data_IF_425011356558
#
_entry.id   IF_425011356558
#
_cell.length_a   1.000
_cell.length_b   1.000
_cell.length_c   1.000
_cell.angle_alpha   90.00
_cell.angle_beta   90.00
_cell.angle_gamma   90.00
#
_symmetry.space_group_name_H-M   'P 1'
#
loop_
_entity.id
_entity.type
_entity.pdbx_description
1 polymer ?
#
# COMPACT_ATOMS: atom_id res chain seq x y z
N UNK A 1 12.36 -20.61 -14.69
CA UNK A 1 13.46 -19.97 -15.77
C UNK A 1 14.35 -18.65 -15.12
N UNK A 2 15.34 -19.56 -14.09
CA UNK A 2 15.84 -18.40 -12.61
C UNK A 2 16.52 -17.03 -13.44
N UNK A 3 17.19 -17.17 -14.79
CA UNK A 3 17.43 -15.90 -15.39
C UNK A 3 16.86 -15.01 -15.85
N UNK A 4 15.15 -15.09 -15.67
CA UNK A 4 14.28 -13.91 -15.30
C UNK A 4 14.50 -13.13 -13.84
N UNK A 5 15.41 -13.92 -12.70
CA UNK A 5 15.13 -13.32 -11.90
C UNK A 5 16.53 -12.32 -11.48
N UNK A 6 16.74 -11.40 -10.67
CA UNK A 6 18.38 -10.84 -10.30
C UNK A 6 18.43 -12.18 -9.38
N UNK A 7 19.80 -12.45 -9.19
CA UNK A 7 20.61 -13.38 -8.80
C UNK A 7 22.37 -13.51 -8.62
N UNK A 8 23.10 -13.38 -7.84
CA UNK A 8 24.13 -14.27 -7.71
C UNK A 8 24.56 -14.85 -9.04
N UNK A 9 26.21 -14.71 -9.31
CA UNK A 9 27.06 -16.02 -9.69
C UNK A 9 26.85 -17.26 -9.21
N UNK A 10 26.77 -17.06 -7.73
CA UNK A 10 27.12 -18.54 -7.06
C UNK A 10 26.10 -19.36 -6.80
N UNK A 11 24.34 -18.44 -6.95
CA UNK A 11 23.69 -18.81 -6.52
C UNK A 11 21.96 -18.33 -7.45
N UNK A 12 21.82 -19.11 -8.24
CA UNK A 12 20.65 -18.71 -8.94
C UNK A 12 19.20 -18.67 -8.48
N UNK A 13 18.74 -18.82 -7.00
CA UNK A 13 17.80 -19.03 -6.35
C UNK A 13 17.99 -17.87 -5.52
N UNK A 14 18.61 -17.18 -5.24
CA UNK A 14 18.93 -15.55 -4.20
C UNK A 14 19.92 -15.02 -4.89
N UNK A 15 19.84 -13.81 -3.95
CA UNK A 15 20.20 -12.25 -4.31
C UNK A 15 21.04 -11.88 -3.01
N UNK A 16 21.25 -10.56 -2.76
CA UNK A 16 21.06 -9.93 -2.03
C UNK A 16 19.36 -9.99 -1.06
N UNK A 17 19.45 -9.02 -0.35
CA UNK A 17 18.01 -9.35 0.71
C UNK A 17 17.69 -7.64 1.29
N UNK A 18 16.50 -7.35 0.84
CA UNK A 18 16.03 -6.29 1.82
C UNK A 18 14.92 -6.74 2.68
N UNK A 19 14.77 -6.37 4.06
CA UNK A 19 13.83 -6.54 4.75
C UNK A 19 14.27 -5.81 6.14
N UNK A 20 13.33 -6.51 7.28
CA UNK A 20 13.50 -6.17 8.74
C UNK A 20 15.46 -6.15 8.81
N UNK A 21 16.15 -7.10 8.50
CA UNK A 21 17.53 -7.22 9.40
C UNK A 21 18.45 -6.24 8.33
N UNK A 22 17.97 -5.30 7.30
CA UNK A 22 18.76 -4.30 6.95
C UNK A 22 17.80 -3.21 6.87
N UNK A 23 16.84 -3.07 8.16
CA UNK A 23 15.91 -1.90 8.38
C UNK A 23 15.01 -1.36 7.41
N UNK A 24 14.71 -2.01 6.69
CA UNK A 24 13.99 -1.25 4.97
C UNK A 24 14.43 -0.52 4.34
N UNK A 25 15.87 -0.02 4.21
CA UNK A 25 16.82 0.75 3.80
C UNK A 25 16.87 0.46 2.31
N UNK A 26 15.86 1.28 1.76
CA UNK A 26 16.07 1.33 0.13
C UNK A 26 16.44 3.05 -0.68
N UNK A 27 16.50 2.99 -1.72
CA UNK A 27 15.99 4.51 -2.48
C UNK A 27 16.71 5.41 -1.87
N UNK A 28 16.67 6.48 -2.48
CA UNK A 28 17.51 7.68 -2.83
C UNK A 28 16.67 8.86 -2.85
N UNK A 29 17.61 10.35 -2.46
CA UNK A 29 16.98 11.29 -3.21
C UNK A 29 16.99 11.24 -4.66
N UNK A 30 17.72 10.66 -5.68
CA UNK A 30 18.12 10.21 -6.85
C UNK A 30 17.11 9.50 -7.27
N UNK A 31 16.44 9.46 -8.69
CA UNK A 31 15.32 8.86 -9.03
C UNK A 31 15.67 7.81 -9.38
N UNK A 32 17.11 7.21 -9.65
CA UNK A 32 17.71 6.40 -10.86
C UNK A 32 19.08 5.38 -9.91
N UNK A 33 18.72 5.74 -8.38
CA UNK A 33 19.43 5.47 -7.36
C UNK A 33 18.56 4.35 -6.57
N UNK A 34 18.78 3.26 -6.98
CA UNK A 34 17.64 1.97 -6.34
C UNK A 34 18.71 1.11 -6.10
N UNK A 35 19.47 1.27 -5.05
CA UNK A 35 20.25 0.58 -4.11
C UNK A 35 20.08 -1.31 -3.83
N UNK A 36 18.40 -1.39 -3.92
CA UNK A 36 18.16 -2.67 -3.49
C UNK A 36 16.84 -3.10 -4.13
N UNK A 37 16.87 -2.30 -5.43
CA UNK A 37 15.92 -2.77 -6.31
C UNK A 37 16.17 -3.93 -6.99
N UNK A 38 17.26 -4.83 -6.69
CA UNK A 38 17.88 -6.17 -7.52
C UNK A 38 18.23 -6.84 -5.81
N UNK A 39 17.29 -6.87 -5.15
CA UNK A 39 17.50 -7.85 -4.34
C UNK A 39 16.25 -8.52 -3.65
N UNK A 40 16.06 -9.69 -2.93
CA UNK A 40 15.02 -10.72 -2.58
C UNK A 40 14.43 -9.89 -1.48
N UNK A 41 12.76 -9.43 -1.32
CA UNK A 41 12.46 -9.31 -0.46
C UNK A 41 12.40 -10.51 0.76
N UNK A 42 12.39 -10.01 2.35
CA UNK A 42 12.56 -10.63 3.18
C UNK A 42 13.33 -11.94 2.95
N UNK A 43 14.65 -12.00 1.92
CA UNK A 43 15.13 -12.74 1.40
C UNK A 43 14.71 -14.14 1.21
N UNK A 44 13.66 -13.93 0.74
CA UNK A 44 12.81 -15.29 0.49
C UNK A 44 11.32 -15.60 -0.75
N UNK A 45 11.40 -13.99 -1.15
CA UNK A 45 10.81 -13.57 -2.33
C UNK A 45 11.74 -13.14 -3.24
N UNK A 46 12.30 -14.01 -4.80
CA UNK A 46 12.62 -13.91 -5.84
C UNK A 46 12.70 -12.80 -6.84
N UNK A 47 13.51 -11.66 -6.65
CA UNK A 47 13.40 -10.49 -7.03
C UNK A 47 13.42 -10.80 -8.83
N UNK A 48 12.79 -9.90 -9.17
CA UNK A 48 12.16 -9.86 -10.99
C UNK A 48 13.46 -9.23 -11.70
N UNK A 49 13.86 -9.68 -12.53
CA UNK A 49 14.84 -8.86 -13.21
C UNK A 49 14.28 -7.60 -14.53
N UNK A 50 13.87 -6.90 -13.83
CA UNK A 50 12.46 -5.84 -14.48
C UNK A 50 13.35 -4.77 -15.04
N UNK A 51 14.34 -5.35 -15.44
CA UNK A 51 15.50 -4.54 -16.52
C UNK A 51 15.30 -5.38 -17.97
N UNK A 52 15.53 -6.52 -17.86
CA UNK A 52 14.94 -7.42 -18.87
C UNK A 52 13.91 -7.63 -19.81
N UNK A 53 13.65 -7.16 -21.03
CA UNK A 53 12.94 -7.21 -22.12
C UNK A 53 11.32 -8.20 -21.84
N UNK A 54 12.21 -9.35 -21.63
CA UNK A 54 11.10 -10.67 -21.26
C UNK A 54 9.89 -10.25 -20.15
N UNK A 55 10.63 -9.74 -19.07
CA UNK A 55 10.12 -9.74 -17.90
C UNK A 55 9.38 -8.74 -17.91
N UNK A 56 9.52 -6.99 -18.56
CA UNK A 56 8.75 -6.63 -18.81
C UNK A 56 7.25 -6.96 -19.46
N UNK A 57 7.30 -7.80 -20.37
CA UNK A 57 6.61 -8.03 -21.65
C UNK A 57 5.94 -9.24 -20.78
N UNK A 58 6.20 -9.96 -19.31
CA UNK A 58 5.25 -11.08 -18.51
C UNK A 58 4.34 -9.80 -17.90
N UNK A 59 5.02 -8.80 -17.48
CA UNK A 59 3.93 -8.26 -16.41
C UNK A 59 3.34 -6.96 -17.36
N UNK A 60 3.23 -6.66 -18.34
CA UNK A 60 2.75 -5.82 -19.70
C UNK A 60 1.38 -6.49 -20.03
N UNK A 61 1.80 -8.19 -20.20
CA UNK A 61 0.91 -9.20 -20.74
C UNK A 61 -0.35 -8.88 -19.42
N UNK A 62 0.07 -9.51 -18.39
CA UNK A 62 -0.96 -9.46 -17.15
C UNK A 62 -1.84 -8.50 -16.95
N UNK A 63 -0.78 -6.68 -16.95
CA UNK A 63 -1.45 -5.74 -17.16
C UNK A 63 -2.68 -5.87 -18.12
N UNK A 64 -2.24 -6.19 -19.30
CA UNK A 64 -3.50 -6.07 -20.70
C UNK A 64 -4.69 -6.92 -20.29
N UNK A 65 -4.12 -8.45 -19.45
CA UNK A 65 -5.39 -9.18 -19.21
C UNK A 65 -6.61 -8.23 -18.03
N UNK A 66 -5.63 -7.91 -17.12
CA UNK A 66 -6.58 -6.98 -16.11
C UNK A 66 -7.76 -5.53 -16.86
N UNK A 67 -6.80 -4.71 -17.23
CA UNK A 67 -7.42 -3.86 -18.05
C UNK A 67 -8.74 -4.85 -19.57
N UNK A 68 -8.23 -5.32 -19.56
CA UNK A 68 -9.72 -6.21 -20.54
C UNK A 68 -10.47 -7.02 -20.08
N UNK A 69 -10.24 -6.90 -18.68
CA UNK A 69 -11.46 -7.31 -18.04
C UNK A 69 -12.15 -6.75 -17.34
N UNK A 70 -11.64 -4.88 -17.71
CA UNK A 70 -12.31 -3.38 -16.93
C UNK A 70 -11.69 -3.01 -15.72
N UNK A 71 -10.67 -3.82 -15.52
CA UNK A 71 -9.69 -3.04 -14.02
C UNK A 71 -9.24 -1.82 -14.35
N UNK A 72 -9.47 -0.76 -14.10
CA UNK A 72 -9.10 0.97 -14.69
C UNK A 72 -8.51 1.48 -13.49
N UNK A 73 -8.19 1.02 -12.18
CA UNK A 73 -7.12 1.43 -11.17
C UNK A 73 -6.11 0.35 -10.81
N UNK A 74 -5.08 0.94 -10.09
CA UNK A 74 -3.74 0.44 -9.92
C UNK A 74 -3.36 0.58 -8.66
N UNK A 75 -3.22 -0.51 -7.50
CA UNK A 75 -2.11 -0.22 -6.43
C UNK A 75 -0.74 -1.01 -7.18
N UNK A 76 0.56 -0.33 -7.19
CA UNK A 76 1.87 -1.05 -7.31
C UNK A 76 2.00 -1.73 -5.62
N UNK A 77 1.79 -2.33 -5.23
CA UNK A 77 2.92 -2.80 -3.83
C UNK A 77 3.95 -3.08 -4.35
N UNK A 78 4.66 -2.63 -3.27
CA UNK A 78 6.26 -2.88 -3.41
C UNK A 78 6.86 -1.94 -3.86
N UNK A 79 6.66 -1.02 -4.80
CA UNK A 79 6.99 0.01 -5.90
C UNK A 79 8.50 0.33 -5.38
N UNK A 80 8.43 0.93 -4.42
CA UNK A 80 9.96 1.52 -4.20
C UNK A 80 11.25 0.48 -4.06
N UNK A 81 10.71 -1.41 -3.96
CA UNK A 81 11.91 -1.70 -4.75
C UNK A 81 12.32 -2.06 -5.74
N UNK A 82 11.75 -1.92 -6.78
CA UNK A 82 11.68 -1.52 -8.57
C UNK A 82 11.86 -0.13 -9.11
N UNK A 83 12.58 -0.47 -10.17
CA UNK A 83 13.07 0.56 -10.67
C UNK A 83 12.01 1.38 -11.22
N UNK A 84 12.27 2.69 -11.11
CA UNK A 84 10.78 3.73 -11.46
C UNK A 84 11.15 3.30 -13.13
N UNK A 85 12.04 3.89 -14.16
CA UNK A 85 11.98 3.87 -15.34
C UNK A 85 11.76 2.17 -15.75
N UNK A 86 11.54 1.07 -15.08
CA UNK A 86 11.37 -0.21 -15.07
C UNK A 86 9.61 -0.42 -14.72
N UNK A 87 9.24 0.29 -13.70
CA UNK A 87 7.50 0.42 -13.70
C UNK A 87 7.04 1.30 -14.82
N UNK A 88 7.60 2.31 -14.69
CA UNK A 88 7.00 3.09 -15.80
C UNK A 88 6.89 2.65 -17.28
N UNK A 89 7.62 1.45 -18.10
CA UNK A 89 7.87 0.69 -19.30
C UNK A 89 6.29 0.00 -19.13
N UNK A 90 5.96 -0.42 -17.83
CA UNK A 90 5.35 -1.72 -18.11
C UNK A 90 3.96 -1.22 -17.65
N UNK A 91 3.79 -0.17 -17.16
CA UNK A 91 2.50 0.52 -16.30
C UNK A 91 1.76 1.80 -17.88
N UNK A 92 2.64 2.32 -18.14
CA UNK A 92 2.43 3.16 -19.23
C UNK A 92 1.76 2.97 -20.70
N UNK A 93 1.81 1.56 -20.64
CA UNK A 93 1.09 0.95 -22.04
C UNK A 93 -0.20 1.16 -21.93
N UNK A 94 -0.75 1.21 -20.95
CA UNK A 94 -2.61 1.63 -20.71
C UNK A 94 -2.65 2.75 -20.28
N UNK A 95 -3.76 3.09 -20.35
CA UNK A 95 -4.69 4.45 -19.94
C UNK A 95 -5.16 3.71 -18.30
N UNK A 96 -4.74 3.55 -17.49
CA UNK A 96 -5.26 3.50 -16.38
C UNK A 96 -5.88 5.21 -15.97
N UNK A 97 -7.33 4.55 -15.14
CA UNK A 97 -7.76 5.94 -14.44
C UNK A 97 -6.71 6.54 -13.32
N UNK A 98 -6.41 5.88 -12.73
CA UNK A 98 -5.92 6.24 -11.69
C UNK A 98 -4.66 4.74 -10.86
N UNK A 99 -3.39 5.18 -10.89
CA UNK A 99 -2.19 4.60 -10.39
C UNK A 99 -1.98 5.43 -9.09
N UNK A 100 -1.81 4.46 -7.78
CA UNK A 100 -0.93 4.94 -6.57
C UNK A 100 -0.31 3.79 -6.12
N UNK A 101 0.63 4.32 -5.90
CA UNK A 101 2.00 3.15 -5.91
C UNK A 101 2.63 3.40 -3.56
N UNK A 102 2.68 1.98 -3.05
CA UNK A 102 3.00 1.81 -2.02
C UNK A 102 5.20 1.83 -2.25
N UNK A 103 5.25 3.17 -1.19
CA UNK A 103 6.44 3.22 -0.71
C UNK A 103 6.66 3.59 0.74
N UNK A 104 7.70 3.08 0.97
CA UNK A 104 7.85 2.97 2.69
C UNK A 104 9.05 3.52 3.12
N UNK A 105 9.35 4.38 3.90
CA UNK A 105 10.97 4.37 4.86
C UNK A 105 11.98 5.44 4.28
N UNK A 106 11.12 5.67 3.10
CA UNK A 106 12.05 6.99 2.01
C UNK A 106 11.80 8.37 2.28
N UNK A 107 13.01 9.09 1.69
CA UNK A 107 12.34 10.70 1.06
C UNK A 107 11.52 10.59 -0.10
N UNK A 108 9.97 10.90 -0.37
CA UNK A 108 9.48 10.52 -1.61
C UNK A 108 10.07 11.97 -2.52
N UNK A 109 10.22 11.33 -3.68
CA UNK A 109 10.80 11.93 -4.80
C UNK A 109 9.05 12.28 -5.87
N UNK A 110 9.22 13.40 -5.74
CA UNK A 110 7.94 13.84 -6.76
C UNK A 110 7.77 13.41 -7.84
N UNK A 111 8.85 13.51 -8.42
CA UNK A 111 8.86 12.87 -9.87
C UNK A 111 8.53 11.49 -10.66
N UNK A 112 8.86 10.87 -9.36
CA UNK A 112 8.42 9.03 -9.44
C UNK A 112 7.02 9.35 -9.80
N UNK A 113 6.19 10.00 -8.75
CA UNK A 113 4.59 10.30 -8.45
C UNK A 113 4.00 10.66 -10.27
N UNK A 114 4.89 11.25 -11.07
CA UNK A 114 4.49 11.48 -12.56
C UNK A 114 5.01 10.53 -13.40
N UNK A 115 5.80 9.31 -13.18
CA UNK A 115 6.47 8.40 -13.76
C UNK A 115 5.27 7.11 -13.69
N UNK A 116 5.06 7.14 -12.27
CA UNK A 116 4.46 5.67 -11.80
C UNK A 116 2.82 5.74 -11.43
N UNK A 117 2.64 6.87 -10.70
CA UNK A 117 1.14 6.85 -10.15
C UNK A 117 1.28 7.97 -8.81
N UNK A 118 0.37 7.76 -8.01
CA UNK A 118 0.45 9.11 -6.60
C UNK A 118 0.91 8.27 -5.78
N UNK A 119 1.72 8.69 -4.49
CA UNK A 119 2.67 8.18 -3.33
C UNK A 119 1.37 7.86 -2.80
N UNK A 120 1.26 7.01 -2.03
CA UNK A 120 0.25 6.60 -0.60
C UNK A 120 1.55 7.38 0.27
N UNK A 121 0.71 8.65 1.02
CA UNK A 121 0.88 9.63 1.84
C UNK A 121 0.43 9.01 3.54
N UNK A 122 1.51 7.66 3.64
CA UNK A 122 1.20 7.13 5.26
C UNK A 122 1.43 8.53 6.20
N UNK A 123 2.26 9.20 6.04
CA UNK A 123 2.54 10.50 6.99
C UNK A 123 1.25 10.99 7.21
N UNK A 124 0.49 11.41 6.24
CA UNK A 124 -0.41 12.04 6.50
C UNK A 124 -1.55 11.86 7.66
N UNK A 125 -1.62 10.02 7.66
CA UNK A 125 -2.16 9.62 8.35
C UNK A 125 -1.97 9.54 10.02
N UNK A 126 -0.44 10.09 9.85
CA UNK A 126 0.02 9.81 11.47
C UNK A 126 -0.45 11.51 11.90
N UNK A 127 -0.09 12.54 11.15
CA UNK A 127 -0.51 13.88 11.72
C UNK A 127 -1.92 13.67 12.21
N UNK A 128 -2.48 13.41 10.92
CA UNK A 128 -4.16 13.69 11.32
C UNK A 128 -4.39 13.11 12.32
N UNK A 129 -4.26 11.60 12.45
CA UNK A 129 -5.12 10.69 13.61
C UNK A 129 -4.25 11.41 15.18
N UNK A 130 -2.80 11.76 15.21
CA UNK A 130 -2.71 12.44 16.30
C UNK A 130 -3.22 13.76 16.74
N UNK A 131 -3.61 14.41 16.10
CA UNK A 131 -4.30 15.94 15.89
C UNK A 131 -5.73 15.67 16.43
N UNK A 132 -5.98 14.24 15.76
CA UNK A 132 -8.14 13.94 16.15
C UNK A 132 -7.97 13.18 17.82
N UNK A 133 -6.55 12.67 17.70
CA UNK A 133 -7.00 11.95 18.83
C UNK A 133 -6.57 12.28 19.91
N UNK A 134 -5.65 13.56 20.37
CA UNK A 134 -4.75 14.22 21.47
C UNK A 134 -4.83 15.09 21.24
N UNK A 135 -5.75 15.90 20.61
CA UNK A 135 -4.94 17.78 20.93
C UNK A 135 -6.21 18.02 21.77
N UNK A 136 -5.72 18.82 22.24
CA UNK A 136 -7.31 19.58 23.20
C UNK A 136 -7.97 20.46 22.65
N UNK A 137 -9.50 20.45 22.58
CA UNK A 137 -10.48 21.03 21.82
C UNK A 137 -9.93 22.83 21.56
N UNK A 138 -9.18 23.29 21.97
CA UNK A 138 -8.69 24.49 22.13
C UNK A 138 -7.59 24.39 20.71
N UNK A 139 -7.14 23.43 20.69
CA UNK A 139 -5.72 23.15 19.66
C UNK A 139 -6.58 22.40 18.37
N UNK A 140 -7.77 22.19 18.41
CA UNK A 140 -8.52 21.32 16.99
C UNK A 140 -8.39 21.99 16.14
N UNK A 141 -8.08 22.79 15.83
CA UNK A 141 -8.09 23.88 14.77
C UNK A 141 -6.79 23.21 13.64
N UNK A 142 -5.66 22.88 14.25
CA UNK A 142 -4.43 22.24 14.16
C UNK A 142 -5.07 22.01 12.78
N UNK A 143 -5.59 20.30 13.60
CA UNK A 143 -6.07 19.15 12.48
C UNK A 143 -6.65 19.86 11.10
N UNK A 144 -7.16 20.97 10.81
CA UNK A 144 -7.97 21.86 9.51
C UNK A 144 -6.43 22.47 9.18
N UNK A 145 -5.64 22.72 9.48
CA UNK A 145 -4.20 22.72 8.92
C UNK A 145 -3.16 21.92 8.19
N UNK A 146 -3.86 20.66 8.88
CA UNK A 146 -3.28 19.15 7.44
C UNK A 146 -2.88 18.95 6.67
N UNK A 147 -2.34 19.50 5.81
CA UNK A 147 -2.26 18.93 4.22
C UNK A 147 -1.60 18.28 3.62
N UNK A 148 -0.47 18.28 4.68
CA UNK A 148 0.25 16.36 3.74
C UNK A 148 1.13 15.97 4.61
N UNK A 149 1.43 14.70 4.55
CA UNK A 149 2.47 13.63 5.54
C UNK A 149 3.56 13.88 5.37
N UNK A 150 3.73 14.49 3.50
CA UNK A 150 5.56 14.25 3.42
C UNK A 150 5.27 15.38 3.10
N UNK A 151 6.82 16.22 2.85
CA UNK A 151 6.94 17.31 2.06
C UNK A 151 7.56 16.84 0.56
N UNK A 152 7.28 17.88 -0.07
CA UNK A 152 7.94 17.74 -1.62
C UNK A 152 7.02 17.07 -2.22
N UNK A 153 5.76 16.21 -1.78
CA UNK A 153 4.79 15.54 -2.90
C UNK A 153 3.87 16.31 -2.96
N UNK A 154 2.65 16.92 -4.21
CA UNK A 154 1.42 17.48 -3.85
C UNK A 154 0.61 16.60 -4.04
N UNK A 155 -0.68 17.28 -3.38
CA UNK A 155 -1.35 16.99 -2.88
C UNK A 155 -2.35 16.53 -4.16
N UNK A 156 -2.00 16.66 -5.40
CA UNK A 156 -2.53 16.41 -6.32
C UNK A 156 -2.02 14.95 -6.80
N UNK A 157 -0.75 14.72 -6.69
CA UNK A 157 0.02 13.20 -7.09
C UNK A 157 0.12 12.65 -5.56
N UNK A 158 -0.71 12.51 -4.66
CA UNK A 158 -0.76 12.01 -3.66
C UNK A 158 -2.36 10.76 -3.13
N UNK A 159 -2.16 10.09 -2.59
CA UNK A 159 -3.61 9.47 -2.09
C UNK A 159 -3.10 9.22 -0.36
N UNK A 160 -4.04 9.69 0.26
CA UNK A 160 -4.36 9.84 1.56
C UNK A 160 -4.83 8.52 2.53
N UNK A 161 -3.89 7.70 3.01
CA UNK A 161 -4.46 6.41 3.64
C UNK A 161 -5.10 7.27 5.10
N UNK A 162 -6.50 6.61 5.52
CA UNK A 162 -6.51 6.63 7.27
C UNK A 162 -5.97 5.67 7.77
N UNK A 163 -6.31 4.25 7.00
CA UNK A 163 -5.79 3.24 7.65
C UNK A 163 -5.79 2.00 6.34
N UNK A 164 -4.65 1.11 6.33
CA UNK A 164 -4.75 -0.21 5.27
C UNK A 164 -3.70 -0.99 6.06
N UNK A 165 -3.59 -2.11 5.06
CA UNK A 165 -3.02 -3.72 5.66
C UNK A 165 -2.41 -3.85 6.25
N UNK A 166 -0.93 -2.83 5.91
CA UNK A 166 0.27 -3.36 6.90
C UNK A 166 0.06 -1.73 8.45
N UNK A 167 -0.92 -0.93 8.21
CA UNK A 167 -0.67 -0.34 8.92
C UNK A 167 -1.45 -0.24 10.38
N UNK A 168 -2.05 -1.40 10.79
CA UNK A 168 -2.84 -2.47 11.60
C UNK A 168 -2.09 -1.95 13.12
N UNK A 169 -3.19 -1.97 14.06
CA UNK A 169 -2.95 -2.25 15.55
C UNK A 169 -3.17 -3.31 16.09
N UNK A 170 -2.28 -3.94 16.76
CA UNK A 170 -3.07 -5.41 17.33
C UNK A 170 -4.03 -5.06 18.66
N UNK A 171 -3.65 -4.06 19.00
CA UNK A 171 -4.87 -3.60 20.35
C UNK A 171 -5.43 -1.89 19.31
N UNK A 172 -6.58 -1.36 20.37
CA UNK A 172 -6.98 -0.12 20.45
C UNK A 172 -5.16 0.79 20.84
N UNK A 173 -4.76 1.92 19.92
CA UNK A 173 -3.69 2.69 19.88
C UNK A 173 -4.34 3.91 19.27
N UNK A 174 -4.24 5.03 20.21
CA UNK A 174 -4.76 6.37 19.65
C UNK A 174 -3.86 7.15 19.00
N UNK A 175 -2.26 6.37 18.49
CA UNK A 175 -1.62 6.87 17.24
C UNK A 175 -2.09 6.03 15.95
N UNK A 176 -2.64 5.25 16.17
CA UNK A 176 -3.33 4.13 14.98
C UNK A 176 -5.03 3.74 14.69
N UNK A 177 -5.16 4.86 14.00
CA UNK A 177 -6.27 4.49 13.34
C UNK A 177 -7.22 3.17 12.86
N UNK A 178 -7.60 2.43 13.89
CA UNK A 178 -8.36 1.53 13.88
C UNK A 178 -9.72 0.82 14.49
N UNK A 179 -10.56 0.15 12.99
CA UNK A 179 -11.72 -0.10 14.08
C UNK A 179 -11.88 -0.23 15.89
N UNK A 180 -10.58 -0.96 16.24
CA UNK A 180 -10.31 -1.24 17.54
C UNK A 180 -10.81 -0.01 18.69
N UNK A 181 -10.44 1.11 17.77
CA UNK A 181 -10.81 2.23 18.63
C UNK A 181 -11.94 2.45 18.57
N UNK A 182 -12.92 2.22 17.82
CA UNK A 182 -14.60 2.25 18.34
C UNK A 182 -15.03 3.67 17.48
N UNK A 183 -15.69 4.93 18.62
CA UNK A 183 -16.44 5.57 18.16
C UNK A 183 -15.12 6.88 17.19
N UNK A 184 -13.77 6.82 18.27
CA UNK A 184 -12.59 7.72 17.77
C UNK A 184 -12.41 7.36 16.29
N UNK A 185 -12.36 5.79 15.88
CA UNK A 185 -11.87 5.72 14.54
C UNK A 185 -13.03 6.11 13.43
N UNK A 186 -14.41 5.88 13.87
CA UNK A 186 -15.46 6.85 12.89
C UNK A 186 -15.14 7.78 12.75
N UNK A 187 -15.03 8.65 13.79
CA UNK A 187 -14.93 10.27 14.06
C UNK A 187 -13.81 10.93 12.97
N UNK A 188 -12.54 9.77 12.80
CA UNK A 188 -11.86 10.13 12.27
C UNK A 188 -12.24 9.85 10.74
N UNK A 189 -12.47 8.80 10.40
CA UNK A 189 -13.08 8.54 9.11
C UNK A 189 -14.19 9.42 8.69
N UNK A 190 -14.59 10.08 9.23
CA UNK A 190 -16.00 10.92 8.70
C UNK A 190 -15.26 12.24 8.89
N UNK A 191 -14.22 12.54 9.68
CA UNK A 191 -13.97 13.85 9.52
C UNK A 191 -12.89 13.90 8.32
N UNK A 192 -11.85 13.12 7.68
CA UNK A 192 -11.52 12.65 6.53
C UNK A 192 -12.39 12.62 5.48
N UNK A 193 -13.16 12.47 5.52
CA UNK A 193 -14.22 12.70 4.13
C UNK A 193 -15.12 13.97 4.32
N UNK A 194 -15.58 14.84 5.41
CA UNK A 194 -15.96 15.82 5.28
C UNK A 194 -15.28 16.85 5.00
N UNK A 195 -13.55 16.97 5.30
CA UNK A 195 -12.63 17.77 5.35
C UNK A 195 -11.39 17.24 4.30
N UNK A 196 -11.83 17.22 2.82
CA UNK A 196 -10.90 16.16 2.30
C UNK A 196 -10.27 17.21 1.20
N UNK A 197 -9.06 17.58 2.23
CA UNK A 197 -7.63 18.69 1.62
C UNK A 197 -6.80 17.60 0.46
N UNK A 198 -7.72 16.36 0.43
CA UNK A 198 -6.94 15.27 -0.62
C UNK A 198 -7.55 15.57 -2.11
N UNK A 199 -7.07 14.99 -3.01
CA UNK A 199 -8.19 14.97 -4.23
C UNK A 199 -8.18 13.25 -4.30
N UNK A 200 -7.53 12.34 -3.73
CA UNK A 200 -7.73 10.86 -3.73
C UNK A 200 -7.27 10.05 -2.55
N UNK A 201 -8.87 9.92 -1.27
CA UNK A 201 -8.44 9.36 0.12
C UNK A 201 -8.82 7.39 0.25
N UNK A 202 -7.85 7.05 1.13
CA UNK A 202 -8.10 5.45 0.90
C UNK A 202 -9.12 5.37 2.27
N UNK A 203 -10.25 5.07 1.80
CA UNK A 203 -11.40 4.50 3.35
C UNK A 203 -10.44 2.74 3.49
N UNK A 204 -10.62 2.40 4.56
CA UNK A 204 -10.40 1.02 5.12
C UNK A 204 -11.43 0.15 5.04
N UNK A 205 -11.82 -0.97 3.90
CA UNK A 205 -12.59 -2.16 4.09
C UNK A 205 -11.91 -2.97 4.77
N UNK A 206 -12.09 -3.94 5.65
CA UNK A 206 -11.60 -5.07 6.00
C UNK A 206 -12.23 -6.10 7.37
N UNK A 207 -11.48 -6.45 8.01
CA UNK A 207 -11.77 -7.40 8.63
C UNK A 207 -11.65 -7.10 10.03
N UNK A 208 -12.33 -8.11 10.92
CA UNK A 208 -11.75 -8.25 12.73
C UNK A 208 -10.70 -9.30 12.75
N UNK A 209 -9.71 -8.39 13.29
CA UNK A 209 -8.85 -9.39 13.89
C UNK A 209 -8.02 -9.59 15.03
N UNK A 210 -7.93 -10.71 15.66
CA UNK A 210 -7.25 -11.31 16.92
C UNK A 210 -6.03 -10.90 17.29
N UNK A 211 -5.15 -11.03 15.91
CA UNK A 211 -3.68 -10.69 15.19
C UNK A 211 -3.53 -10.51 13.96
N UNK A 212 -2.33 -9.44 14.27
CA UNK A 212 -1.89 -8.80 12.62
C UNK A 212 -1.86 -10.32 11.85
N UNK A 213 -1.68 -11.24 12.52
CA UNK A 213 -0.88 -12.79 11.26
C UNK A 213 -2.37 -13.18 10.94
N UNK A 214 -3.87 -12.69 11.31
CA UNK A 214 -5.02 -13.36 10.84
C UNK A 214 -5.09 -13.09 9.68
N UNK A 215 -5.16 -14.26 8.61
CA UNK A 215 -6.02 -14.09 7.82
C UNK A 215 -7.55 -13.48 7.45
N UNK A 216 -8.15 -13.18 6.25
CA UNK A 216 -9.41 -12.98 6.52
C UNK A 216 -10.26 -13.87 6.63
N UNK A 217 -11.63 -13.70 7.04
CA UNK A 217 -12.46 -14.58 7.59
C UNK A 217 -12.99 -16.28 6.64
N UNK A 218 -13.19 -17.51 7.37
CA UNK A 218 -13.07 -18.52 6.56
C UNK A 218 -11.62 -18.79 6.01
N UNK A 219 -10.69 -18.24 6.65
CA UNK A 219 -9.25 -19.24 6.90
C UNK A 219 -8.84 -19.53 8.28
N UNK A 220 -9.80 -19.64 9.24
CA UNK A 220 -9.46 -20.42 10.14
C UNK A 220 -8.98 -21.70 10.65
N UNK A 221 -9.34 -22.35 9.23
CA UNK A 221 -9.00 -24.10 9.35
C UNK A 221 -8.10 -24.51 9.12
N UNK A 222 -7.64 -25.57 9.65
CA UNK A 222 -5.76 -25.99 9.92
C UNK A 222 -5.50 -26.04 7.93
N UNK A 223 -5.78 -26.46 7.37
CA UNK A 223 -5.61 -26.83 5.95
C UNK A 223 -5.22 -26.25 5.03
N UNK A 224 -5.00 -24.82 5.63
CA UNK A 224 -4.75 -23.61 4.83
C UNK A 224 -5.06 -22.75 3.73
N UNK A 225 -6.17 -23.38 3.48
CA UNK A 225 -7.80 -23.26 2.51
C UNK A 225 -8.60 -21.80 2.98
N UNK A 226 -8.22 -20.90 2.28
CA UNK A 226 -9.55 -19.83 2.38
C UNK A 226 -10.92 -20.48 2.33
N UNK A 227 -11.80 -20.67 2.32
CA UNK A 227 -12.89 -20.50 2.13
C UNK A 227 -14.09 -19.56 2.47
N UNK A 228 -14.27 -18.13 1.34
CA UNK A 228 -15.24 -17.24 1.82
C UNK A 228 -16.24 -17.33 1.97
N UNK A 229 -17.14 -17.19 2.94
CA UNK A 229 -18.49 -17.52 3.44
C UNK A 229 -19.43 -15.68 2.61
N UNK A 230 -20.42 -17.06 2.40
CA UNK A 230 -21.72 -16.02 1.66
C UNK A 230 -21.71 -14.25 2.32
N UNK A 231 -22.05 -13.27 1.64
CA UNK A 231 -22.43 -12.43 2.27
C UNK A 231 -24.02 -12.68 2.88
N UNK A 232 -24.34 -13.35 1.72
CA UNK A 232 -26.04 -13.73 1.46
C UNK A 232 -26.11 -14.97 2.14
N UNK A 233 -27.53 -15.17 2.88
CA UNK A 233 -27.77 -16.54 2.82
C UNK A 233 -28.52 -17.29 2.02
N UNK A 234 -28.65 -18.71 1.74
CA UNK A 234 -29.58 -19.21 0.75
C UNK A 234 -31.06 -18.55 0.70
N UNK A 235 -31.49 -17.66 1.26
CA UNK A 235 -33.20 -16.82 0.73
C UNK A 235 -32.28 -15.47 0.79
N UNK A 236 -31.35 -14.89 0.32
CA UNK A 236 -30.72 -14.09 0.42
C UNK A 236 -31.01 -12.82 0.86
N UNK A 237 -30.88 -13.33 2.37
CA UNK A 237 -30.59 -12.27 3.44
C UNK A 237 -29.08 -11.83 3.45
N UNK A 238 -28.65 -10.44 3.97
CA UNK A 238 -27.22 -10.22 4.33
C UNK A 238 -27.25 -10.79 5.39
N UNK A 239 -25.95 -11.66 5.54
CA UNK A 239 -25.28 -12.19 7.12
C UNK A 239 -24.35 -11.00 6.94
N UNK A 240 -24.92 -10.10 7.69
CA UNK A 240 -23.77 -9.44 8.61
C UNK A 240 -22.57 -10.20 8.97
N UNK A 241 -21.58 -9.59 7.90
CA UNK A 241 -20.29 -9.53 8.48
C UNK A 241 -20.28 -8.48 9.47
N UNK A 242 -20.25 -8.91 10.42
CA UNK A 242 -19.59 -7.58 11.88
C UNK A 242 -18.56 -6.69 10.90
N UNK A 243 -19.29 -5.55 10.36
CA UNK A 243 -18.32 -4.63 10.22
C UNK A 243 -17.57 -4.62 11.76
N UNK A 244 -16.89 -4.31 12.26
CA UNK A 244 -16.65 -4.54 13.83
C UNK A 244 -16.82 -3.25 14.25
#
# INVERSE_FOLDING_TARGET
EPQLFHHTEDNHLRNCMVGPSTGWLCGSPSLSDCSCCACDMYGGLPDWHTGLQAVRDIHARHLRELHSIGVTMLRVDAAIYSEVEDLGAMLNQLPWDYVFQEWWGEYPIAERTRIVGHYRDVAYRWKLVNALANLDIAEFHKALEIKSGVHGVPQEHAMYPLLYHDGRSQDADSSIATYKNGLEFHQQQKFMLAWPYGVSIGLWGGFGWKSKEDGPPGCERPDKHCTPKPVFDAHGHAQCMPTP
#
